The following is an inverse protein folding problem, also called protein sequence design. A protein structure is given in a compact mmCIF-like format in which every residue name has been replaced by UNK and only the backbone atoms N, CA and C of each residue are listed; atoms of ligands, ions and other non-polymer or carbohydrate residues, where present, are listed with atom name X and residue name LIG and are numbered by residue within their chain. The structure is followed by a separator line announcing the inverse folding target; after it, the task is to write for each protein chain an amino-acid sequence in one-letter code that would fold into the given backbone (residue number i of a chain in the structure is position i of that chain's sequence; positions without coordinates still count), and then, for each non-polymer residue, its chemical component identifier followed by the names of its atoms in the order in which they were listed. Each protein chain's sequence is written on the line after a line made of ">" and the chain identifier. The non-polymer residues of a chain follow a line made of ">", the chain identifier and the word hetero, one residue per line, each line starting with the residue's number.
data_IF_071676073485
#
_entry.id   IF_071676073485
#
_cell.length_a   1.000
_cell.length_b   1.000
_cell.length_c   1.000
_cell.angle_alpha   90.00
_cell.angle_beta   90.00
_cell.angle_gamma   90.00
#
_symmetry.space_group_name_H-M   'P 1'
#
loop_
_entity.id
_entity.type
_entity.pdbx_description
1 polymer ?
#
# COMPACT_ATOMS: atom_id res chain seq x y z
N UNK A 1 -46.81 -16.38 -43.31
CA UNK A 1 -47.04 -14.60 -43.84
C UNK A 1 -46.53 -13.71 -42.70
N UNK A 2 -45.33 -13.20 -43.57
CA UNK A 2 -44.78 -11.71 -42.72
C UNK A 2 -45.65 -10.55 -43.10
N UNK A 3 -46.14 -9.92 -41.53
CA UNK A 3 -46.99 -8.98 -42.02
C UNK A 3 -45.66 -7.79 -41.64
N UNK A 4 -45.45 -6.90 -43.10
CA UNK A 4 -45.02 -5.85 -43.13
C UNK A 4 -45.49 -4.59 -42.07
N UNK A 5 -44.33 -3.96 -41.86
CA UNK A 5 -44.31 -2.43 -40.62
C UNK A 5 -45.08 -1.28 -41.82
N UNK A 6 -46.28 -1.17 -41.05
CA UNK A 6 -46.92 0.50 -41.73
C UNK A 6 -46.07 1.46 -41.88
N UNK A 7 -46.17 2.05 -42.79
CA UNK A 7 -45.87 3.26 -43.08
C UNK A 7 -45.65 4.51 -41.99
N UNK A 8 -46.45 3.86 -41.20
CA UNK A 8 -46.25 4.63 -39.88
C UNK A 8 -44.98 4.77 -38.78
N UNK A 9 -45.01 2.91 -39.10
CA UNK A 9 -44.04 2.09 -38.03
C UNK A 9 -43.07 2.78 -38.40
N UNK A 10 -43.00 2.33 -39.54
CA UNK A 10 -41.23 2.55 -40.22
C UNK A 10 -40.48 4.45 -40.22
N UNK A 11 -41.39 5.19 -40.26
CA UNK A 11 -41.20 6.66 -39.53
C UNK A 11 -40.93 6.28 -38.07
N UNK A 12 -41.72 6.21 -37.31
CA UNK A 12 -41.47 5.81 -35.90
C UNK A 12 -39.94 5.12 -35.31
N UNK A 13 -39.50 3.90 -36.50
CA UNK A 13 -37.98 3.39 -35.91
C UNK A 13 -37.32 4.12 -36.96
N UNK A 14 -37.58 4.78 -38.10
CA UNK A 14 -36.25 5.55 -38.42
C UNK A 14 -36.07 7.00 -37.30
N UNK A 15 -37.29 7.73 -37.08
CA UNK A 15 -36.93 8.90 -35.83
C UNK A 15 -36.45 8.13 -34.53
N UNK A 16 -36.40 7.11 -33.95
CA UNK A 16 -35.70 6.49 -32.67
C UNK A 16 -34.26 6.36 -33.41
N UNK A 17 -34.08 5.42 -34.49
CA UNK A 17 -32.83 5.39 -34.96
C UNK A 17 -32.06 6.57 -35.16
N UNK A 18 -32.59 7.80 -35.54
CA UNK A 18 -32.03 9.33 -35.64
C UNK A 18 -31.35 9.71 -34.16
N UNK A 19 -32.32 9.42 -33.05
CA UNK A 19 -32.58 10.11 -32.08
C UNK A 19 -31.42 9.61 -31.70
N UNK A 20 -31.04 8.03 -31.46
CA UNK A 20 -29.74 7.29 -31.29
C UNK A 20 -28.90 7.88 -31.73
N UNK A 21 -28.66 8.02 -32.64
CA UNK A 21 -27.47 8.22 -33.64
C UNK A 21 -27.07 9.83 -32.63
N UNK A 22 -27.84 10.71 -33.06
CA UNK A 22 -27.52 11.87 -32.51
C UNK A 22 -27.28 11.68 -30.84
N UNK A 23 -28.09 10.58 -30.14
CA UNK A 23 -27.75 11.37 -28.62
C UNK A 23 -26.41 10.24 -28.01
N UNK A 24 -26.18 9.06 -29.62
CA UNK A 24 -24.31 8.43 -28.85
C UNK A 24 -23.37 9.10 -29.67
N UNK A 25 -24.02 9.97 -30.35
CA UNK A 25 -22.93 11.28 -30.84
C UNK A 25 -22.66 12.19 -29.74
N UNK A 26 -23.83 12.50 -29.21
CA UNK A 26 -23.22 13.90 -28.32
C UNK A 26 -22.48 12.82 -27.22
N UNK A 27 -23.18 12.03 -26.96
CA UNK A 27 -22.37 11.09 -25.38
C UNK A 27 -20.65 10.77 -25.87
N UNK A 28 -20.36 9.76 -27.10
CA UNK A 28 -18.98 9.92 -27.59
C UNK A 28 -18.55 11.63 -28.05
N UNK A 29 -18.81 12.93 -28.42
CA UNK A 29 -18.26 13.77 -27.82
C UNK A 29 -18.05 14.78 -26.70
N UNK A 30 -18.91 14.84 -25.36
CA UNK A 30 -19.26 14.85 -24.41
C UNK A 30 -17.58 13.86 -23.76
N UNK A 31 -17.84 12.26 -23.92
CA UNK A 31 -16.65 12.09 -23.24
C UNK A 31 -15.49 12.18 -23.97
N UNK A 32 -15.37 12.76 -24.88
CA UNK A 32 -14.21 12.60 -26.04
C UNK A 32 -13.45 14.09 -25.57
N UNK A 33 -14.39 15.07 -24.71
CA UNK A 33 -14.14 16.62 -24.25
C UNK A 33 -13.40 16.50 -22.66
N UNK A 34 -13.37 15.36 -22.32
CA UNK A 34 -12.63 14.83 -21.00
C UNK A 34 -11.31 14.82 -20.93
N UNK A 35 -10.20 16.04 -20.92
CA UNK A 35 -8.86 15.66 -20.91
C UNK A 35 -8.08 14.45 -20.49
N UNK A 36 -7.25 13.88 -20.42
CA UNK A 36 -6.78 12.41 -20.10
C UNK A 36 -6.17 13.47 -18.52
N UNK A 37 -6.24 13.19 -17.11
CA UNK A 37 -5.63 13.57 -16.19
C UNK A 37 -4.15 13.56 -16.24
N UNK A 38 -3.15 14.60 -15.89
CA UNK A 38 -2.72 14.74 -15.74
C UNK A 38 -1.84 14.01 -14.73
N UNK A 39 -0.49 13.46 -14.17
CA UNK A 39 0.30 12.09 -13.26
C UNK A 39 -0.45 13.17 -12.17
N UNK A 40 0.09 14.72 -12.19
CA UNK A 40 0.05 15.97 -10.59
C UNK A 40 -1.52 15.75 -10.53
N UNK A 41 -2.72 15.65 -11.16
CA UNK A 41 -4.18 15.96 -11.42
C UNK A 41 -4.49 14.36 -10.63
N UNK A 42 -3.83 13.67 -11.08
CA UNK A 42 -4.10 12.08 -10.42
C UNK A 42 -3.93 12.02 -8.82
N UNK A 43 -2.39 12.49 -8.75
CA UNK A 43 -2.00 12.79 -7.39
C UNK A 43 -2.80 13.40 -6.23
N UNK A 44 -3.23 14.53 -6.65
CA UNK A 44 -3.72 15.45 -5.75
C UNK A 44 -5.33 15.29 -5.97
N UNK A 45 -5.78 14.61 -6.88
CA UNK A 45 -7.12 13.98 -6.74
C UNK A 45 -7.53 12.83 -5.48
N UNK A 46 -6.30 11.76 -5.92
CA UNK A 46 -6.37 10.80 -4.65
C UNK A 46 -6.17 11.66 -3.66
N UNK A 47 -5.01 11.94 -3.02
CA UNK A 47 -4.72 12.78 -1.93
C UNK A 47 -5.95 13.56 -1.50
N UNK A 48 -6.52 14.11 -2.27
CA UNK A 48 -7.85 15.28 -1.43
C UNK A 48 -8.88 14.57 -1.31
N UNK A 49 -9.02 12.44 -1.79
CA UNK A 49 -10.06 12.51 -1.66
C UNK A 49 -9.95 10.84 -0.54
N UNK A 50 -8.76 11.00 0.25
CA UNK A 50 -8.53 10.28 0.76
C UNK A 50 -9.32 10.26 2.31
N UNK A 51 -10.14 9.35 3.05
CA UNK A 51 -10.62 9.09 3.54
C UNK A 51 -10.44 7.76 4.86
N UNK A 52 -9.46 7.79 6.18
CA UNK A 52 -9.52 6.48 6.95
C UNK A 52 -10.56 5.88 7.40
N UNK A 53 -11.47 5.93 7.37
CA UNK A 53 -12.95 5.91 7.36
C UNK A 53 -13.91 5.17 6.39
N UNK A 54 -13.31 5.40 5.10
CA UNK A 54 -13.54 4.44 3.73
C UNK A 54 -12.65 3.40 3.09
N UNK A 55 -12.92 2.22 3.61
CA UNK A 55 -11.87 1.68 2.87
C UNK A 55 -11.05 1.93 1.54
N UNK A 56 -12.92 2.09 0.60
CA UNK A 56 -12.43 2.29 -0.81
C UNK A 56 -11.50 3.24 -1.18
N UNK A 57 -11.49 4.46 -0.41
CA UNK A 57 -10.26 5.40 -0.43
C UNK A 57 -8.40 4.64 -0.73
N UNK A 58 -8.68 3.84 0.70
CA UNK A 58 -7.21 2.88 0.29
C UNK A 58 -7.33 2.37 -0.96
N UNK A 59 -7.61 2.01 -1.42
CA UNK A 59 -7.65 1.70 -2.84
C UNK A 59 -7.55 2.20 -4.19
N UNK A 60 -7.76 3.20 -3.51
CA UNK A 60 -7.51 4.56 -4.69
C UNK A 60 -6.38 5.18 -4.43
N UNK A 61 -5.31 4.81 -2.97
CA UNK A 61 -4.24 4.99 -3.32
C UNK A 61 -2.92 4.26 -4.51
N UNK A 62 -3.33 3.07 -4.71
CA UNK A 62 -2.64 2.63 -5.74
C UNK A 62 -2.98 3.29 -6.87
N UNK A 63 -3.94 4.03 -7.41
CA UNK A 63 -3.73 5.01 -8.93
C UNK A 63 -2.34 5.81 -8.43
N UNK A 64 -1.77 6.22 -7.78
CA UNK A 64 -0.21 6.97 -7.44
C UNK A 64 0.50 5.63 -8.01
N UNK A 65 0.59 4.62 -7.81
CA UNK A 65 1.51 3.57 -7.51
C UNK A 65 1.62 3.83 -9.39
N UNK A 66 0.04 3.82 -10.33
CA UNK A 66 -0.06 3.38 -11.51
C UNK A 66 0.92 4.70 -12.12
N UNK A 67 1.09 5.73 -12.05
CA UNK A 67 1.77 7.27 -12.62
C UNK A 67 3.03 6.14 -12.70
N UNK A 68 3.44 5.53 -12.38
CA UNK A 68 5.23 4.70 -11.99
C UNK A 68 6.20 5.85 -11.70
N UNK A 69 7.49 5.34 -12.70
CA UNK A 69 8.65 6.32 -11.63
C UNK A 69 8.31 8.10 -11.84
N UNK A 70 7.47 8.51 -12.56
CA UNK A 70 6.89 9.84 -12.53
C UNK A 70 6.64 10.31 -10.97
N UNK A 71 6.00 9.93 -10.35
CA UNK A 71 5.61 9.74 -8.86
C UNK A 71 6.87 10.12 -7.63
N UNK A 72 7.96 9.56 -8.11
CA UNK A 72 8.91 9.16 -6.94
C UNK A 72 9.20 10.29 -6.41
N UNK A 73 9.60 11.81 -7.28
CA UNK A 73 10.34 12.76 -6.47
C UNK A 73 9.14 13.26 -5.32
N UNK A 74 8.02 13.10 -5.74
CA UNK A 74 6.61 13.52 -5.04
C UNK A 74 6.46 12.82 -3.81
N UNK A 75 6.82 11.43 -3.85
CA UNK A 75 6.35 10.66 -3.18
C UNK A 75 7.51 10.15 -1.52
N UNK A 76 8.99 10.40 -2.46
CA UNK A 76 9.92 10.70 -1.54
C UNK A 76 10.04 11.80 -0.72
N UNK A 77 9.47 13.18 -1.34
CA UNK A 77 8.84 14.27 -0.21
C UNK A 77 8.16 13.90 0.68
N UNK A 78 7.28 13.10 0.30
CA UNK A 78 6.36 12.70 1.84
C UNK A 78 6.24 12.09 2.67
N UNK A 79 7.57 11.13 2.50
CA UNK A 79 7.99 10.68 3.64
C UNK A 79 8.37 11.47 4.99
N UNK A 80 8.39 12.56 4.72
CA UNK A 80 9.07 13.82 5.65
C UNK A 80 7.98 14.63 6.06
N UNK A 81 6.93 14.52 5.05
CA UNK A 81 5.23 15.28 5.72
C UNK A 81 5.01 15.51 6.82
N UNK A 82 4.85 16.79 7.11
CA UNK A 82 3.87 16.43 8.50
C UNK A 82 2.36 15.53 8.62
N UNK A 83 2.03 15.47 7.56
CA UNK A 83 0.88 14.83 7.36
C UNK A 83 1.14 13.49 7.68
N UNK A 84 0.78 12.52 8.45
CA UNK A 84 0.66 10.68 8.92
C UNK A 84 -0.09 10.41 6.93
N UNK A 85 -1.09 10.79 7.12
CA UNK A 85 -1.39 10.05 5.61
C UNK A 85 -1.02 10.27 4.55
N UNK A 86 0.00 11.66 4.36
CA UNK A 86 1.42 11.67 3.70
C UNK A 86 2.18 10.86 3.51
N UNK A 87 2.38 10.62 4.85
CA UNK A 87 3.74 9.62 4.74
C UNK A 87 3.18 8.35 4.66
N UNK A 88 2.37 7.96 5.14
CA UNK A 88 1.93 6.35 4.45
C UNK A 88 1.80 6.16 3.37
N UNK A 89 1.17 6.99 2.87
CA UNK A 89 0.87 6.91 1.22
C UNK A 89 1.74 6.78 0.84
N UNK A 90 3.14 7.70 1.02
CA UNK A 90 4.48 7.53 0.76
C UNK A 90 5.59 6.67 0.41
N UNK A 91 5.14 5.41 1.88
CA UNK A 91 6.01 4.02 2.33
C UNK A 91 5.12 3.23 1.68
N UNK A 92 3.32 3.05 1.31
CA UNK A 92 2.86 2.45 0.46
C UNK A 92 2.91 2.40 -1.04
N UNK A 93 3.12 3.53 -1.39
CA UNK A 93 3.45 3.69 -2.98
C UNK A 93 4.73 3.44 -3.36
N UNK A 94 5.95 4.11 -2.89
CA UNK A 94 7.27 3.83 -2.48
C UNK A 94 7.32 2.16 -2.87
N UNK A 95 6.55 1.07 -1.90
CA UNK A 95 7.08 0.04 -1.46
C UNK A 95 6.20 -0.68 -2.99
N UNK A 96 5.15 -0.56 -3.27
CA UNK A 96 4.53 -0.99 -4.98
C UNK A 96 5.27 -0.29 -5.78
N UNK A 97 6.01 0.67 -6.09
CA UNK A 97 6.45 0.79 -6.90
C UNK A 97 7.68 -0.08 -7.34
N UNK A 98 8.34 -0.69 -6.16
CA UNK A 98 9.38 -1.48 -5.87
C UNK A 98 9.32 -2.35 -6.59
N UNK A 99 8.32 -3.27 -5.78
CA UNK A 99 7.44 -4.65 -6.53
C UNK A 99 7.80 -4.69 -7.61
N UNK A 100 7.26 -3.49 -8.40
CA UNK A 100 6.78 -3.62 -9.58
C UNK A 100 7.82 -3.60 -10.79
N UNK A 101 9.00 -2.68 -10.05
CA UNK A 101 10.03 -2.31 -10.65
C UNK A 101 11.01 -2.66 -9.90
N UNK A 102 12.29 -3.01 -9.95
CA UNK A 102 13.29 -3.63 -9.02
C UNK A 102 14.22 -3.06 -9.71
N UNK A 103 14.67 -2.34 -10.85
CA UNK A 103 15.51 -1.15 -10.93
C UNK A 103 15.54 -0.19 -10.29
N UNK A 104 14.14 0.34 -9.29
CA UNK A 104 14.56 1.73 -8.69
C UNK A 104 14.67 1.37 -7.32
N UNK A 105 15.13 0.09 -6.75
CA UNK A 105 16.03 -0.11 -5.56
C UNK A 105 16.83 0.73 -4.86
N UNK A 106 17.76 1.36 -5.44
CA UNK A 106 18.52 1.62 -4.98
C UNK A 106 18.08 3.35 -4.61
N UNK A 107 17.26 3.63 -5.48
CA UNK A 107 16.19 5.17 -5.34
C UNK A 107 15.24 4.90 -3.71
N UNK A 108 14.45 3.66 -3.75
CA UNK A 108 13.63 3.40 -3.11
C UNK A 108 13.90 3.00 -1.87
N UNK A 109 14.93 2.37 -1.13
CA UNK A 109 15.67 1.34 -0.03
C UNK A 109 15.56 2.81 1.17
N UNK A 110 16.75 3.55 0.49
CA UNK A 110 17.30 4.39 1.13
C UNK A 110 15.77 5.81 1.68
N UNK A 111 14.64 5.84 0.90
CA UNK A 111 13.66 6.62 1.48
C UNK A 111 12.63 6.07 2.29
N UNK A 112 13.13 4.60 2.01
CA UNK A 112 12.14 3.74 3.09
C UNK A 112 12.69 4.14 4.68
N UNK A 113 14.04 3.50 4.90
CA UNK A 113 15.06 3.37 5.68
C UNK A 113 14.91 4.86 6.26
N UNK A 114 14.61 6.19 5.47
CA UNK A 114 14.13 7.42 6.63
C UNK A 114 13.22 7.16 7.39
N UNK A 115 11.79 6.49 6.90
CA UNK A 115 10.73 6.12 7.87
C UNK A 115 11.36 5.01 8.98
N UNK A 116 11.84 4.28 9.20
CA UNK A 116 12.24 3.87 10.28
C UNK A 116 12.41 4.62 11.44
N UNK A 117 12.76 5.64 11.35
CA UNK A 117 12.60 6.74 12.28
C UNK A 117 11.70 7.73 12.31
N UNK A 118 10.23 6.93 12.02
CA UNK A 118 9.26 7.79 11.98
C UNK A 118 9.07 8.06 13.81
N UNK A 119 7.35 9.12 13.40
CA UNK A 119 7.14 9.85 14.99
C UNK A 119 6.17 8.48 15.33
N UNK A 120 5.52 8.09 14.42
CA UNK A 120 4.44 7.22 14.82
C UNK A 120 4.82 5.77 14.47
N UNK A 121 4.34 4.82 15.64
CA UNK A 121 4.72 3.79 15.50
C UNK A 121 4.19 2.99 14.71
N UNK A 122 3.37 3.00 14.01
CA UNK A 122 2.78 1.94 12.97
C UNK A 122 3.43 2.40 11.66
N UNK A 123 3.78 3.79 11.65
CA UNK A 123 4.80 4.03 10.17
C UNK A 123 6.08 3.59 10.36
N UNK A 124 6.82 3.59 11.41
CA UNK A 124 8.00 2.79 11.77
C UNK A 124 7.98 1.55 10.82
N UNK A 125 6.77 0.63 11.94
CA UNK A 125 6.51 -1.12 12.12
C UNK A 125 6.23 -0.95 9.97
N UNK A 126 5.25 -0.45 9.69
CA UNK A 126 5.33 -0.57 8.12
C UNK A 126 6.18 -0.53 7.77
N UNK A 127 7.34 0.84 7.51
CA UNK A 127 8.48 0.94 6.30
C UNK A 127 9.12 -0.24 6.84
N UNK A 128 9.49 -0.92 8.03
CA UNK A 128 10.28 -2.29 8.61
C UNK A 128 9.97 -3.05 7.61
N UNK A 129 8.25 -3.45 8.21
CA UNK A 129 7.89 -4.68 7.32
C UNK A 129 7.97 -4.37 5.49
N UNK A 130 8.20 -3.63 5.15
CA UNK A 130 8.03 -3.37 3.72
C UNK A 130 9.77 -3.48 3.09
N UNK A 131 10.53 -3.13 4.26
CA UNK A 131 12.00 -3.50 4.03
C UNK A 131 12.14 -4.54 4.22
N UNK A 132 11.44 -5.56 5.12
CA UNK A 132 12.09 -6.97 5.03
C UNK A 132 11.78 -7.60 4.12
N UNK A 133 10.57 -7.29 3.70
CA UNK A 133 9.87 -7.56 2.20
C UNK A 133 11.08 -8.13 0.87
N UNK A 134 11.91 -6.97 0.76
CA UNK A 134 12.87 -6.66 0.19
C UNK A 134 14.04 -7.19 0.40
N UNK A 135 14.21 -8.22 1.53
CA UNK A 135 15.16 -8.39 2.07
C UNK A 135 16.12 -7.65 2.63
N UNK A 136 16.03 -6.72 2.76
CA UNK A 136 16.52 -5.77 3.72
C UNK A 136 16.41 -5.64 5.37
N UNK A 137 17.51 -6.27 5.92
CA UNK A 137 17.49 -6.95 7.26
C UNK A 137 17.51 -5.47 8.42
N UNK A 138 17.38 -4.55 7.71
CA UNK A 138 16.97 -2.96 8.89
C UNK A 138 16.08 -2.80 9.43
N UNK A 139 14.72 -3.32 8.53
CA UNK A 139 14.08 -3.51 9.34
C UNK A 139 13.61 -4.59 10.29
N UNK A 140 14.31 -5.94 10.91
CA UNK A 140 13.66 -6.70 11.75
C UNK A 140 14.35 -5.74 13.19
N UNK A 141 15.44 -5.16 13.40
CA UNK A 141 15.39 -4.19 14.51
C UNK A 141 14.58 -3.40 14.98
N UNK A 142 13.50 -2.87 13.86
CA UNK A 142 12.62 -1.92 14.01
C UNK A 142 10.87 -2.75 14.69
N UNK A 143 11.00 -3.76 13.65
CA UNK A 143 10.00 -5.04 14.08
C UNK A 143 10.09 -5.41 15.72
N UNK A 144 11.13 -5.92 15.95
CA UNK A 144 11.53 -6.19 17.33
C UNK A 144 10.66 -5.03 18.46
N UNK A 145 11.59 -4.09 18.07
CA UNK A 145 10.99 -2.66 19.26
C UNK A 145 9.64 -2.18 19.24
N UNK A 146 9.04 -2.45 17.39
CA UNK A 146 7.61 -2.41 17.57
C UNK A 146 6.68 -3.43 18.79
N UNK A 147 7.37 -4.33 18.75
CA UNK A 147 6.52 -5.22 19.46
C UNK A 147 5.87 -4.64 21.36
N UNK A 148 6.61 -3.96 21.65
CA UNK A 148 6.82 -2.66 22.75
C UNK A 148 5.48 -1.73 22.58
N UNK A 149 4.92 -1.67 21.15
CA UNK A 149 4.29 -0.79 21.18
C UNK A 149 3.14 -0.98 21.22
N UNK A 150 1.83 0.02 22.01
CA UNK A 150 0.96 0.03 22.62
C UNK A 150 -0.28 0.95 21.82
N UNK A 151 -0.13 1.65 20.43
CA UNK A 151 -0.47 2.14 19.40
C UNK A 151 -1.39 1.37 18.62
N UNK A 152 -2.31 1.39 18.48
CA UNK A 152 -3.62 1.39 17.07
C UNK A 152 -3.15 1.73 16.27
N UNK A 153 -3.08 0.94 15.12
CA UNK A 153 -3.52 1.43 13.34
C UNK A 153 -4.38 1.95 13.28
N UNK A 154 -4.48 2.83 12.69
CA UNK A 154 -5.80 3.62 11.99
C UNK A 154 -5.88 3.04 10.51
N UNK A 155 -4.93 2.53 10.10
CA UNK A 155 -4.68 2.27 8.47
C UNK A 155 -5.19 0.60 8.24
N UNK A 156 -5.81 0.22 9.06
CA UNK A 156 -6.45 -0.98 9.39
C UNK A 156 -7.57 -1.05 9.34
N UNK A 157 -9.11 -1.88 8.65
CA UNK A 157 -10.05 -2.22 9.32
C UNK A 157 -10.29 -3.77 9.96
N UNK A 158 -10.73 -3.99 10.60
CA UNK A 158 -10.23 -3.13 11.70
C UNK A 158 -9.71 -2.92 12.49
N UNK A 159 -8.98 -1.62 13.00
CA UNK A 159 -7.70 -1.20 13.75
C UNK A 159 -7.34 -2.43 14.45
N UNK A 160 -6.03 -2.21 14.70
CA UNK A 160 -5.10 -3.59 15.19
C UNK A 160 -3.97 -2.38 15.82
N UNK A 161 -3.80 -3.39 16.88
CA UNK A 161 -2.04 -3.03 17.73
C UNK A 161 -1.02 -3.35 16.75
N UNK A 162 -0.34 -1.97 16.41
CA UNK A 162 1.09 -2.36 16.31
C UNK A 162 1.82 -3.71 15.86
N UNK A 163 1.95 -3.91 17.40
CA UNK A 163 2.80 -4.74 18.38
C UNK A 163 2.15 -5.92 17.94
N UNK A 164 1.30 -6.49 18.07
CA UNK A 164 1.04 -7.44 17.03
C UNK A 164 0.74 -8.22 16.08
N UNK A 165 1.24 -6.68 14.33
CA UNK A 165 1.07 -6.35 13.22
C UNK A 165 2.63 -6.50 13.44
N UNK A 166 3.80 -6.69 14.23
CA UNK A 166 5.57 -6.48 14.16
C UNK A 166 5.42 -8.02 14.21
N UNK A 167 4.63 -8.41 15.25
CA UNK A 167 5.17 -10.19 15.25
C UNK A 167 5.08 -10.87 14.88
N UNK A 168 3.76 -10.71 13.54
CA UNK A 168 2.93 -11.17 12.67
C UNK A 168 4.46 -11.37 11.60
N UNK A 169 5.14 -10.03 11.41
CA UNK A 169 5.67 -9.77 10.46
C UNK A 169 6.99 -10.94 10.47
N UNK A 170 7.53 -10.43 11.84
CA UNK A 170 8.59 -11.21 12.36
C UNK A 170 8.24 -12.67 12.16
N UNK A 171 7.11 -13.27 12.45
CA UNK A 171 6.95 -14.79 12.33
C UNK A 171 7.29 -14.86 10.36
N UNK A 172 6.56 -14.24 9.65
CA UNK A 172 6.08 -14.02 8.23
C UNK A 172 8.33 -14.64 7.92
N UNK A 173 8.64 -13.65 7.87
CA UNK A 173 10.15 -13.24 7.51
C UNK A 173 11.47 -13.87 8.73
N UNK A 174 11.15 -14.88 9.82
CA UNK A 174 12.01 -15.29 10.28
C UNK A 174 11.59 -16.72 10.37
N UNK A 175 10.35 -17.16 10.53
CA UNK A 175 9.98 -18.23 10.61
C UNK A 175 10.00 -18.74 12.39
N UNK A 176 10.33 -17.65 12.98
CA UNK A 176 10.12 -17.74 14.48
C UNK A 176 8.93 -16.80 15.19
N UNK A 177 8.82 -17.36 16.49
CA UNK A 177 7.41 -16.47 16.85
C UNK A 177 7.20 -16.42 17.83
N UNK A 178 8.25 -17.27 18.99
CA UNK A 178 8.09 -17.23 20.68
C UNK A 178 6.85 -17.18 21.01
N UNK A 179 5.78 -17.58 20.91
CA UNK A 179 4.71 -17.85 21.59
C UNK A 179 4.10 -16.43 21.72
N UNK A 180 3.94 -15.47 20.99
CA UNK A 180 3.38 -14.15 21.09
C UNK A 180 2.32 -13.97 21.58
N UNK A 181 1.58 -13.22 22.57
CA UNK A 181 -0.18 -13.15 22.69
C UNK A 181 -0.58 -11.58 23.14
N UNK A 182 -1.01 -11.11 22.08
CA UNK A 182 -1.26 -9.81 22.54
C UNK A 182 -1.72 -9.39 24.14
N UNK A 183 -2.95 -10.28 24.04
CA UNK A 183 -3.92 -10.15 25.24
C UNK A 183 -2.89 -10.53 26.72
N UNK A 184 -2.09 -11.14 26.65
CA UNK A 184 -1.04 -11.77 27.60
C UNK A 184 -0.24 -11.00 28.20
N UNK A 185 0.27 -10.23 29.25
CA UNK A 185 1.11 -9.04 29.42
C UNK A 185 2.56 -9.94 29.60
N UNK A 186 2.62 -10.80 30.40
CA UNK A 186 3.63 -11.32 30.54
C UNK A 186 4.28 -12.62 29.63
N UNK A 187 3.41 -12.94 28.92
CA UNK A 187 3.99 -13.20 27.40
C UNK A 187 4.45 -12.78 26.57
N UNK A 188 3.78 -11.38 26.23
CA UNK A 188 4.22 -10.45 25.28
C UNK A 188 5.76 -9.90 25.63
N UNK A 189 6.22 -10.32 27.56
CA UNK A 189 7.72 -9.79 27.89
C UNK A 189 8.51 -10.64 27.38
N UNK A 190 8.28 -12.32 27.81
CA UNK A 190 8.99 -13.36 27.32
C UNK A 190 8.96 -13.24 26.03
N UNK A 191 8.02 -12.79 25.28
CA UNK A 191 8.15 -13.43 23.58
C UNK A 191 9.09 -12.18 22.66
N UNK A 192 8.99 -11.03 23.65
CA UNK A 192 9.61 -9.84 23.50
C UNK A 192 11.06 -9.70 23.48
N UNK A 193 11.61 -11.04 24.99
CA UNK A 193 13.07 -11.43 25.59
C UNK A 193 13.61 -12.30 24.31
N UNK A 194 12.23 -13.09 23.76
CA UNK A 194 12.87 -14.08 23.02
C UNK A 194 13.41 -13.71 21.77
N UNK A 195 12.98 -12.59 20.89
CA UNK A 195 13.00 -11.83 19.70
C UNK A 195 14.13 -11.10 19.94
N UNK A 196 15.01 -10.51 21.02
CA UNK A 196 15.82 -9.68 21.36
C UNK A 196 16.77 -10.65 21.81
N UNK A 197 16.63 -11.52 22.01
CA UNK A 197 17.91 -12.91 22.49
C UNK A 197 17.88 -13.72 21.24
N UNK A 198 17.03 -13.80 20.19
CA UNK A 198 17.28 -14.19 19.08
C UNK A 198 18.26 -13.41 17.97
N UNK A 199 17.73 -12.19 18.21
CA UNK A 199 18.57 -11.29 17.15
C UNK A 199 19.88 -10.69 17.59
N UNK A 200 20.28 -10.68 19.13
CA UNK A 200 21.02 -10.53 19.54
C UNK A 200 22.16 -11.68 18.69
N UNK A 201 21.96 -12.91 18.92
CA UNK A 201 22.61 -14.13 18.72
C UNK A 201 22.59 -14.39 16.96
N UNK A 202 22.11 -13.89 16.55
CA UNK A 202 21.81 -14.41 14.84
C UNK A 202 21.84 -13.12 13.73
N UNK A 203 21.62 -12.24 14.13
CA UNK A 203 21.85 -10.39 13.14
C UNK A 203 22.92 -10.83 12.24
N UNK A 204 24.36 -11.11 12.42
CA UNK A 204 25.73 -11.61 11.90
C UNK A 204 25.63 -12.51 11.15
N UNK A 205 24.55 -13.76 11.08
CA UNK A 205 24.28 -14.57 10.29
C UNK A 205 23.07 -14.81 9.38
N UNK A 206 22.42 -13.93 9.46
CA UNK A 206 21.35 -14.29 8.95
C UNK A 206 21.10 -13.34 7.07
N UNK A 207 20.42 -14.55 6.47
CA UNK A 207 21.15 -14.24 4.80
C UNK A 207 19.23 -14.26 4.43
N UNK A 208 19.03 -13.07 3.84
CA UNK A 208 17.86 -13.30 2.75
C UNK A 208 17.98 -14.60 2.01
N UNK A 209 16.70 -15.63 2.01
CA UNK A 209 15.88 -16.79 0.94
C UNK A 209 14.78 -16.32 0.37
N UNK A 210 15.27 -15.89 -0.98
CA UNK A 210 14.31 -14.76 -1.90
C UNK A 210 13.08 -16.10 -2.33
N UNK A 211 13.57 -17.43 -2.76
CA UNK A 211 12.70 -18.45 -2.88
C UNK A 211 11.57 -18.46 -1.52
N UNK A 212 11.61 -18.39 -0.68
CA UNK A 212 10.90 -18.90 0.79
C UNK A 212 10.72 -17.43 1.42
N UNK A 213 10.89 -16.36 1.50
CA UNK A 213 10.85 -15.07 1.33
C UNK A 213 11.14 -14.46 2.70
N UNK A 214 11.83 -15.15 3.54
CA UNK A 214 12.17 -15.33 4.59
C UNK A 214 14.06 -14.96 4.87
N UNK A 215 14.22 -14.80 6.39
CA UNK A 215 15.36 -14.39 6.78
C UNK A 215 15.95 -15.91 7.28
N UNK A 216 16.95 -16.80 6.64
CA UNK A 216 17.59 -17.78 7.19
C UNK A 216 18.96 -17.23 7.78
N UNK A 217 19.51 -18.27 9.01
CA UNK A 217 20.58 -18.57 9.90
C UNK A 217 21.63 -19.15 8.83
N UNK A 218 23.14 -19.04 8.71
CA UNK A 218 23.61 -19.63 8.18
C UNK A 218 25.06 -19.85 8.65
#
# INVERSE_FOLDING_TARGET
>A
MKKGLSKKNKAIIAIVFVILIIGFGIFAWWKAKEKPKTPDEVFDSVLASFNSKDPKSFENVYQISDIGEQALPRLTSMIESNSIYERWVAIVCLSTLLRNNQDLKDQIIPELEKALDDKNDYLKMLSAAELCSFGEIKGLPVLITSLKSDEISIFSDPPSPVSLRANMHLEQYTGKDFDYEYDDKDKREDAVEGWEGWWKKNKDSLVWDGEKDLFEVK
#
